data_IF_467597537073
#
_entry.id   IF_467597537073
#
_cell.length_a   1.000
_cell.length_b   1.000
_cell.length_c   1.000
_cell.angle_alpha   90.00
_cell.angle_beta   90.00
_cell.angle_gamma   90.00
#
_symmetry.space_group_name_H-M   'P 1'
#
loop_
_entity.id
_entity.type
_entity.pdbx_description
1 polymer ?
#
# COMPACT_ATOMS: atom_id res chain seq x y z
N UNK A 1 -47.04 6.02 -26.30
CA UNK A 1 -46.91 5.65 -25.01
C UNK A 1 -46.30 4.70 -24.41
N UNK A 2 -46.05 3.57 -25.14
CA UNK A 2 -45.37 2.21 -25.24
C UNK A 2 -43.86 2.44 -24.80
N UNK A 3 -43.11 3.29 -25.96
CA UNK A 3 -41.53 3.40 -26.32
C UNK A 3 -40.46 3.72 -24.78
N UNK A 4 -41.27 4.74 -23.74
CA UNK A 4 -41.14 5.02 -23.06
C UNK A 4 -40.67 4.02 -21.37
N UNK A 5 -41.23 3.00 -21.58
CA UNK A 5 -41.71 1.66 -20.96
C UNK A 5 -40.47 0.98 -21.36
N UNK A 6 -39.82 0.54 -22.72
CA UNK A 6 -39.08 0.17 -23.07
C UNK A 6 -37.62 -0.11 -23.09
N UNK A 7 -37.37 1.18 -23.03
CA UNK A 7 -36.14 2.00 -22.70
C UNK A 7 -35.43 1.36 -21.23
N UNK A 8 -36.17 1.52 -20.07
CA UNK A 8 -35.53 1.06 -18.88
C UNK A 8 -35.86 -0.76 -18.84
N UNK A 9 -36.06 -1.38 -19.44
CA UNK A 9 -35.94 -2.86 -19.52
C UNK A 9 -35.43 -3.36 -20.59
N UNK A 10 -35.02 -2.63 -21.54
CA UNK A 10 -33.69 -2.53 -22.92
C UNK A 10 -32.05 -2.56 -21.95
N UNK A 11 -32.00 -1.57 -21.22
CA UNK A 11 -31.27 -0.88 -20.34
C UNK A 11 -30.70 -2.24 -19.04
N UNK A 12 -32.15 -2.80 -18.39
CA UNK A 12 -31.42 -3.64 -17.53
C UNK A 12 -30.87 -5.14 -17.79
N UNK A 13 -32.10 -5.06 -19.33
CA UNK A 13 -30.89 -6.43 -19.99
C UNK A 13 -29.84 -6.68 -20.38
N UNK A 14 -29.42 -5.03 -20.93
CA UNK A 14 -28.37 -4.66 -21.82
C UNK A 14 -26.95 -4.92 -20.21
N UNK A 15 -27.56 -4.10 -18.93
CA UNK A 15 -26.75 -4.09 -17.80
C UNK A 15 -26.39 -5.27 -17.09
N UNK A 16 -27.40 -6.31 -17.56
CA UNK A 16 -27.63 -8.31 -16.49
C UNK A 16 -26.59 -8.84 -17.67
N UNK A 17 -26.53 -8.64 -19.09
CA UNK A 17 -26.14 -9.22 -20.26
C UNK A 17 -24.47 -8.71 -19.71
N UNK A 18 -24.19 -7.78 -19.47
CA UNK A 18 -22.94 -7.30 -19.42
C UNK A 18 -21.82 -7.77 -17.97
N UNK A 19 -22.71 -7.90 -16.58
CA UNK A 19 -22.05 -8.13 -15.65
C UNK A 19 -22.38 -9.56 -15.83
N UNK A 20 -23.01 -10.19 -16.61
CA UNK A 20 -22.76 -11.93 -16.39
C UNK A 20 -21.28 -12.28 -17.18
N UNK A 21 -21.49 -11.90 -18.79
CA UNK A 21 -20.10 -11.79 -19.65
C UNK A 21 -18.77 -11.45 -18.85
N UNK A 22 -18.86 -10.20 -18.48
CA UNK A 22 -17.98 -9.83 -17.78
C UNK A 22 -17.26 -10.51 -16.06
N UNK A 23 -18.36 -11.44 -15.61
CA UNK A 23 -17.85 -12.48 -14.06
C UNK A 23 -17.57 -13.70 -15.19
N UNK A 24 -17.72 -14.38 -15.85
CA UNK A 24 -17.14 -15.28 -16.66
C UNK A 24 -15.65 -14.91 -16.93
N UNK A 25 -15.95 -13.55 -18.08
CA UNK A 25 -14.51 -13.73 -18.53
C UNK A 25 -13.23 -13.39 -17.29
N UNK A 26 -13.85 -12.65 -16.59
CA UNK A 26 -12.67 -12.48 -15.27
C UNK A 26 -12.71 -13.28 -14.21
N UNK A 27 -13.57 -14.78 -14.64
CA UNK A 27 -12.91 -15.64 -13.46
C UNK A 27 -12.07 -16.58 -13.48
N UNK A 28 -11.16 -16.15 -12.77
CA UNK A 28 -9.71 -16.88 -12.73
C UNK A 28 -9.39 -18.37 -12.84
N UNK A 29 -9.14 -18.59 -13.91
CA UNK A 29 -8.26 -20.24 -13.94
C UNK A 29 -8.02 -20.79 -12.56
N UNK A 30 -8.76 -21.38 -12.08
CA UNK A 30 -8.63 -21.72 -10.40
C UNK A 30 -7.39 -23.02 -10.61
N UNK A 31 -6.38 -23.01 -9.97
CA UNK A 31 -5.84 -24.53 -10.13
C UNK A 31 -6.55 -25.57 -10.06
N UNK A 32 -6.38 -26.49 -10.42
CA UNK A 32 -6.91 -27.84 -9.74
C UNK A 32 -6.83 -28.58 -8.49
N UNK A 33 -7.70 -28.28 -7.76
CA UNK A 33 -7.84 -29.03 -6.56
C UNK A 33 -9.06 -30.54 -6.61
N UNK A 34 -8.64 -31.25 -6.89
CA UNK A 34 -9.07 -32.58 -7.07
C UNK A 34 -11.39 -32.44 -6.79
N UNK A 35 -11.99 -32.55 -7.29
CA UNK A 35 -12.79 -33.09 -7.59
C UNK A 35 -13.47 -33.64 -6.13
N UNK A 36 -14.63 -32.89 -5.37
CA UNK A 36 -15.94 -33.73 -5.02
C UNK A 36 -17.05 -32.91 -4.97
N UNK A 37 -17.82 -33.80 -5.53
CA UNK A 37 -19.44 -33.42 -6.03
C UNK A 37 -20.24 -33.05 -4.74
N UNK A 38 -21.24 -32.50 -4.81
CA UNK A 38 -22.53 -32.55 -4.20
C UNK A 38 -23.24 -31.64 -3.54
N UNK A 39 -24.26 -30.77 -4.66
CA UNK A 39 -25.95 -30.61 -4.27
C UNK A 39 -26.10 -29.71 -3.40
N UNK A 40 -26.38 -28.37 -3.63
CA UNK A 40 -27.56 -27.61 -3.40
C UNK A 40 -28.05 -27.31 -1.80
N UNK A 41 -28.42 -26.26 -1.32
CA UNK A 41 -29.30 -25.56 -1.53
C UNK A 41 -30.10 -26.14 0.48
N UNK A 42 -30.06 -25.05 1.34
CA UNK A 42 -31.60 -24.25 1.43
C UNK A 42 -31.12 -23.66 3.02
N UNK A 43 -31.90 -22.50 3.47
CA UNK A 43 -32.53 -21.87 3.89
C UNK A 43 -33.45 -22.33 5.49
N UNK A 44 -33.17 -21.64 6.28
CA UNK A 44 -34.03 -21.31 7.78
C UNK A 44 -33.67 -21.71 9.12
N UNK A 45 -33.39 -21.01 9.55
CA UNK A 45 -34.49 -20.79 11.05
C UNK A 45 -34.15 -21.28 12.03
N UNK A 46 -34.54 -21.08 13.50
CA UNK A 46 -34.61 -21.73 14.80
C UNK A 46 -33.45 -21.61 15.70
N UNK A 47 -33.30 -20.95 17.08
CA UNK A 47 -33.70 -20.32 17.90
C UNK A 47 -33.54 -20.58 19.65
N UNK A 48 -32.90 -19.78 19.85
CA UNK A 48 -33.18 -20.16 21.46
C UNK A 48 -31.92 -18.94 21.88
N UNK A 49 -32.59 -17.58 22.47
CA UNK A 49 -33.41 -18.29 24.11
C UNK A 49 -32.58 -18.00 25.49
N UNK A 50 -32.11 -17.38 26.04
CA UNK A 50 -32.77 -16.13 26.70
C UNK A 50 -31.99 -14.93 27.72
N UNK A 51 -32.21 -13.84 27.55
CA UNK A 51 -32.98 -13.12 28.81
C UNK A 51 -31.70 -12.61 29.77
N UNK A 52 -31.80 -11.10 30.24
CA UNK A 52 -33.12 -10.15 30.03
C UNK A 52 -32.19 -8.56 30.89
N UNK A 53 -32.77 -7.60 30.49
CA UNK A 53 -32.82 -6.16 31.73
C UNK A 53 -31.81 -5.34 30.94
N UNK A 54 -32.33 -4.44 30.42
CA UNK A 54 -33.24 -2.93 30.79
C UNK A 54 -31.93 -2.00 31.40
N UNK A 55 -31.85 -0.71 31.01
CA UNK A 55 -32.71 0.14 30.30
C UNK A 55 -31.77 1.60 30.15
N UNK A 56 -32.34 2.27 28.93
CA UNK A 56 -32.34 3.98 29.32
C UNK A 56 -31.86 4.43 27.77
N UNK A 57 -32.78 5.24 27.30
CA UNK A 57 -32.92 6.99 26.96
C UNK A 57 -31.56 7.45 25.95
N UNK A 58 -32.09 7.49 24.76
CA UNK A 58 -31.77 8.96 23.96
C UNK A 58 -32.32 9.81 24.51
N UNK A 59 -31.71 11.18 24.06
CA UNK A 59 -32.51 12.10 23.06
C UNK A 59 -31.50 13.09 22.18
N UNK A 60 -32.33 13.46 21.34
CA UNK A 60 -31.86 13.95 20.16
C UNK A 60 -31.81 15.48 20.08
N UNK A 61 -31.35 16.31 18.88
CA UNK A 61 -31.62 17.06 18.36
C UNK A 61 -30.42 18.75 18.31
N UNK A 62 -29.58 19.23 17.59
CA UNK A 62 -30.34 19.54 16.54
C UNK A 62 -29.39 20.75 15.53
N UNK A 63 -29.61 21.25 14.26
CA UNK A 63 -29.61 22.21 13.53
C UNK A 63 -28.01 22.68 12.88
N UNK A 64 -28.04 22.32 11.62
CA UNK A 64 -27.98 23.39 10.37
C UNK A 64 -27.73 24.55 10.82
N UNK A 65 -26.56 25.04 10.13
CA UNK A 65 -26.53 26.31 9.48
C UNK A 65 -25.74 26.21 8.27
N UNK A 66 -25.85 27.04 7.17
CA UNK A 66 -25.68 26.64 5.70
C UNK A 66 -24.44 27.76 5.38
N UNK A 67 -23.66 27.45 4.12
CA UNK A 67 -23.16 28.62 3.28
C UNK A 67 -22.67 29.97 3.42
N UNK A 68 -21.51 30.66 3.19
CA UNK A 68 -21.37 32.07 2.70
C UNK A 68 -19.78 31.82 2.28
N UNK A 69 -19.80 31.69 1.20
CA UNK A 69 -18.55 32.52 0.23
C UNK A 69 -18.23 33.87 0.78
N UNK A 70 -16.62 33.66 1.37
CA UNK A 70 -15.66 35.22 0.53
C UNK A 70 -14.54 34.77 0.39
N UNK A 71 -14.32 35.36 -0.96
CA UNK A 71 -13.29 35.56 -1.26
C UNK A 71 -12.35 36.79 -1.05
N UNK A 72 -11.19 36.53 -0.54
CA UNK A 72 -10.81 37.72 0.26
C UNK A 72 -9.04 37.37 0.56
N UNK A 73 -7.91 37.89 -0.85
CA UNK A 73 -7.27 37.67 -0.91
C UNK A 73 -5.87 38.78 0.56
N UNK A 74 -4.87 38.17 0.44
CA UNK A 74 -3.57 38.97 0.58
C UNK A 74 -2.96 38.35 2.57
N UNK A 75 -2.07 37.62 2.17
CA UNK A 75 -0.52 37.70 3.29
C UNK A 75 -1.10 38.21 5.12
N UNK A 76 -0.68 36.65 5.51
CA UNK A 76 0.30 37.23 6.85
C UNK A 76 1.33 35.83 6.97
N UNK A 77 2.24 36.27 6.86
CA UNK A 77 3.27 35.23 7.19
C UNK A 77 3.51 34.62 8.98
N UNK A 78 2.50 33.66 8.92
CA UNK A 78 2.85 33.05 10.16
C UNK A 78 3.61 31.82 9.70
N UNK A 79 4.48 31.80 9.84
CA UNK A 79 5.49 29.83 10.37
C UNK A 79 4.85 29.06 11.23
N UNK A 80 3.61 29.03 11.21
CA UNK A 80 3.07 27.98 11.75
C UNK A 80 3.93 26.71 11.30
N UNK A 81 5.31 26.83 12.88
CA UNK A 81 6.27 25.45 12.73
C UNK A 81 4.32 24.81 12.50
N UNK A 82 3.63 24.08 12.44
CA UNK A 82 3.09 22.75 11.94
C UNK A 82 4.05 21.81 11.65
N UNK A 83 3.96 20.90 13.11
CA UNK A 83 4.51 19.63 13.02
C UNK A 83 3.27 19.42 12.23
N UNK A 84 3.81 19.31 10.85
CA UNK A 84 3.56 18.36 10.08
C UNK A 84 3.73 17.02 10.41
N UNK A 85 2.94 16.10 10.80
CA UNK A 85 3.31 14.84 10.96
C UNK A 85 4.49 14.11 9.52
N UNK A 86 5.07 12.98 10.39
CA UNK A 86 6.00 12.49 9.21
C UNK A 86 4.90 12.37 7.83
N UNK A 87 6.54 12.56 6.85
CA UNK A 87 5.63 12.72 5.77
C UNK A 87 6.33 10.98 4.84
N UNK A 88 5.82 10.13 4.27
CA UNK A 88 6.10 9.24 3.87
C UNK A 88 6.57 9.19 1.94
N UNK A 89 7.64 8.98 1.63
CA UNK A 89 7.63 9.34 0.74
C UNK A 89 8.50 7.89 -0.66
N UNK A 90 7.75 7.26 -1.21
CA UNK A 90 8.11 5.50 -1.62
C UNK A 90 8.84 6.39 -3.54
N UNK A 91 10.15 5.51 -3.22
CA UNK A 91 11.01 5.68 -4.26
C UNK A 91 10.56 5.17 -5.37
N UNK A 92 10.55 5.98 -6.58
CA UNK A 92 10.18 5.32 -7.78
C UNK A 92 11.10 3.71 -8.55
N UNK A 93 10.48 2.77 -8.60
CA UNK A 93 11.28 2.01 -9.21
C UNK A 93 11.58 1.05 -8.21
N UNK A 94 11.16 -0.39 -8.29
CA UNK A 94 12.65 -1.18 -6.72
C UNK A 94 14.14 -1.00 -7.57
N UNK A 95 14.47 -2.20 -6.39
CA UNK A 95 16.06 -2.26 -6.77
C UNK A 95 15.98 -2.99 -6.79
N UNK A 96 16.90 -4.19 -7.55
CA UNK A 96 17.65 -5.39 -8.33
C UNK A 96 19.19 -5.60 -7.89
N UNK A 97 19.17 -6.43 -7.35
CA UNK A 97 20.78 -6.73 -6.70
C UNK A 97 20.69 -8.16 -6.80
N UNK A 98 21.93 -8.52 -7.65
CA UNK A 98 22.30 -10.24 -7.93
C UNK A 98 22.95 -10.46 -7.25
N UNK A 99 22.70 -11.84 -6.24
CA UNK A 99 23.64 -12.34 -5.19
C UNK A 99 24.86 -13.04 -6.07
N UNK A 100 25.84 -13.05 -5.93
CA UNK A 100 27.17 -13.48 -6.16
C UNK A 100 27.86 -14.63 -5.22
N UNK A 101 27.79 -16.18 -6.35
CA UNK A 101 28.86 -16.76 -4.94
C UNK A 101 29.63 -17.29 -6.18
N UNK A 102 30.93 -17.76 -5.70
CA UNK A 102 31.87 -18.08 -6.95
C UNK A 102 32.02 -17.65 -8.21
N UNK A 103 31.87 -16.29 -8.46
CA UNK A 103 31.35 -15.83 -9.36
C UNK A 103 30.26 -15.73 -10.53
N UNK A 104 29.27 -16.53 -10.14
CA UNK A 104 27.89 -16.91 -10.26
C UNK A 104 26.84 -16.46 -9.48
N UNK A 105 25.68 -15.82 -10.83
CA UNK A 105 24.77 -15.74 -10.01
C UNK A 105 23.89 -16.28 -8.93
N UNK A 106 23.65 -16.63 -7.84
CA UNK A 106 22.59 -17.47 -7.11
C UNK A 106 21.50 -17.18 -7.23
N UNK A 107 21.13 -15.56 -6.58
CA UNK A 107 19.91 -15.49 -6.64
C UNK A 107 19.98 -14.18 -6.92
N UNK A 108 18.42 -13.71 -7.35
CA UNK A 108 18.06 -12.05 -7.47
C UNK A 108 17.47 -11.51 -6.20
N UNK A 109 17.59 -10.21 -5.84
CA UNK A 109 16.84 -9.88 -4.91
C UNK A 109 16.18 -8.55 -5.38
N UNK A 110 15.06 -8.27 -5.01
CA UNK A 110 14.18 -7.16 -5.48
C UNK A 110 13.68 -6.63 -4.55
N UNK A 111 14.08 -5.13 -3.95
CA UNK A 111 13.29 -4.80 -2.92
C UNK A 111 12.67 -3.18 -3.08
N UNK A 112 11.96 -3.19 -2.65
CA UNK A 112 10.65 -1.28 -2.47
C UNK A 112 11.20 -0.75 -1.09
N UNK A 113 11.21 0.67 -1.71
CA UNK A 113 11.94 1.22 -0.37
C UNK A 113 11.13 2.90 -0.36
N UNK A 114 10.51 2.92 0.96
CA UNK A 114 9.87 4.13 1.18
C UNK A 114 10.84 4.98 2.23
N UNK A 115 11.01 6.26 2.09
CA UNK A 115 11.73 7.12 3.28
C UNK A 115 10.29 7.68 3.93
N UNK A 116 10.36 7.74 5.34
CA UNK A 116 9.98 8.61 6.44
C UNK A 116 10.81 9.63 6.77
N UNK A 117 10.18 10.98 6.33
CA UNK A 117 10.92 12.34 6.57
C UNK A 117 10.11 13.10 7.11
N UNK A 118 10.43 14.54 7.75
CA UNK A 118 9.81 15.59 8.30
C UNK A 118 8.60 16.13 7.08
N UNK A 119 7.85 16.51 7.47
CA UNK A 119 6.79 17.54 6.60
C UNK A 119 7.36 18.63 5.38
N UNK A 120 7.53 18.20 4.32
CA UNK A 120 7.57 18.91 3.05
C UNK A 120 8.91 18.95 2.70
N UNK A 121 9.76 17.91 2.84
CA UNK A 121 10.96 17.25 2.60
C UNK A 121 10.73 16.45 1.16
N UNK A 122 9.12 16.20 1.04
CA UNK A 122 9.07 15.41 -0.39
C UNK A 122 9.44 16.03 -1.68
N UNK A 123 9.74 17.21 -1.63
CA UNK A 123 10.06 17.90 -3.14
C UNK A 123 11.89 17.52 -3.47
N UNK A 124 12.33 17.70 -1.87
CA UNK A 124 13.53 17.61 -1.87
C UNK A 124 14.33 15.99 -2.19
N UNK A 125 13.46 15.55 -1.65
CA UNK A 125 14.03 13.81 -1.93
C UNK A 125 13.65 13.11 -3.26
N UNK A 126 12.56 13.77 -3.99
CA UNK A 126 12.45 13.58 -5.24
C UNK A 126 13.72 14.36 -6.58
N UNK A 127 14.00 15.56 -5.88
CA UNK A 127 14.59 16.13 -6.31
C UNK A 127 16.20 15.81 -6.88
N UNK A 128 16.21 14.95 -5.53
CA UNK A 128 17.38 13.98 -5.44
C UNK A 128 17.46 12.57 -5.50
N UNK A 129 16.50 12.10 -5.63
CA UNK A 129 16.53 10.75 -5.60
C UNK A 129 17.27 9.97 -6.55
N UNK A 130 17.85 10.36 -7.56
CA UNK A 130 19.21 9.79 -8.43
C UNK A 130 20.04 9.82 -7.34
N UNK A 131 20.70 10.22 -6.76
CA UNK A 131 21.90 10.70 -5.91
C UNK A 131 21.45 9.38 -4.62
N UNK A 132 20.19 9.19 -3.97
CA UNK A 132 19.54 8.34 -2.92
C UNK A 132 19.88 7.00 -3.92
N UNK A 133 19.59 7.23 -4.79
CA UNK A 133 19.36 5.76 -5.77
C UNK A 133 20.44 5.20 -5.75
N UNK A 134 21.79 5.54 -6.35
CA UNK A 134 23.38 5.45 -6.74
C UNK A 134 24.02 5.53 -5.28
N UNK A 135 23.57 5.71 -3.63
CA UNK A 135 23.71 5.50 -2.56
C UNK A 135 23.07 3.78 -1.95
N UNK A 136 22.03 3.83 -1.91
CA UNK A 136 21.15 2.37 -1.61
C UNK A 136 21.45 1.37 -2.65
N UNK A 137 21.59 1.41 -3.89
CA UNK A 137 22.16 0.43 -4.54
C UNK A 137 23.56 0.28 -4.22
N UNK A 138 24.73 1.31 -4.06
CA UNK A 138 25.84 0.76 -3.21
C UNK A 138 25.76 -0.22 -1.66
N UNK A 139 25.35 0.10 -0.44
CA UNK A 139 24.76 -0.35 0.57
C UNK A 139 24.44 -1.49 -0.14
N UNK A 140 23.24 -1.70 -0.63
CA UNK A 140 22.79 -3.23 -1.03
C UNK A 140 23.99 -3.86 -1.80
N UNK A 141 24.17 -3.59 -2.17
CA UNK A 141 25.36 -4.46 -3.22
C UNK A 141 26.52 -5.15 -2.09
N UNK A 142 26.62 -4.43 -0.98
CA UNK A 142 27.85 -4.49 -0.20
C UNK A 142 27.18 -5.07 0.90
N UNK A 143 25.87 -5.49 1.10
CA UNK A 143 24.77 -6.22 1.82
C UNK A 143 24.90 -7.34 1.49
N UNK A 144 24.63 -7.41 0.21
CA UNK A 144 24.65 -8.76 -0.57
C UNK A 144 26.08 -9.19 -0.68
N UNK A 145 26.88 -8.50 -1.08
CA UNK A 145 28.44 -9.17 -0.89
C UNK A 145 29.05 -9.65 0.45
N UNK A 146 28.61 -9.13 1.97
CA UNK A 146 28.22 -10.01 3.21
C UNK A 146 27.79 -10.72 2.91
N UNK A 147 27.24 -11.29 2.43
CA UNK A 147 25.94 -12.71 2.80
C UNK A 147 24.68 -12.05 3.34
N UNK A 148 24.69 -11.13 3.49
CA UNK A 148 22.92 -10.61 4.15
C UNK A 148 21.61 -11.03 3.58
N UNK A 149 22.10 -11.28 2.13
CA UNK A 149 20.61 -11.77 1.71
C UNK A 149 21.07 -13.30 1.70
N UNK A 150 21.86 -13.78 2.10
CA UNK A 150 22.00 -15.62 2.05
C UNK A 150 21.32 -16.22 3.51
N UNK A 151 20.58 -17.23 3.23
CA UNK A 151 19.61 -17.91 3.96
C UNK A 151 18.44 -17.19 4.51
N UNK A 152 18.21 -17.33 5.68
CA UNK A 152 16.84 -16.43 5.88
C UNK A 152 16.45 -14.90 6.12
N UNK A 153 16.78 -14.36 4.76
CA UNK A 153 17.06 -13.20 4.20
C UNK A 153 16.27 -12.01 4.97
N UNK A 154 15.08 -12.82 5.89
CA UNK A 154 14.11 -11.92 6.02
C UNK A 154 14.25 -12.00 7.52
N UNK A 155 15.32 -12.26 8.50
CA UNK A 155 15.57 -12.53 9.65
C UNK A 155 15.53 -10.78 9.86
N UNK A 156 14.58 -10.56 11.07
CA UNK A 156 14.71 -9.24 11.76
C UNK A 156 16.19 -8.46 11.89
N UNK A 157 16.99 -9.23 11.84
CA UNK A 157 18.17 -8.96 12.79
C UNK A 157 19.35 -8.64 11.69
N UNK A 158 19.12 -9.21 10.44
CA UNK A 158 19.89 -8.67 8.69
C UNK A 158 18.78 -8.03 8.55
N UNK A 159 17.86 -7.26 8.62
CA UNK A 159 17.22 -6.42 7.79
C UNK A 159 17.14 -4.75 8.84
N UNK A 160 17.75 -5.32 10.26
CA UNK A 160 17.73 -4.24 11.38
C UNK A 160 19.41 -3.62 10.73
N UNK A 161 20.13 -4.26 10.28
CA UNK A 161 21.42 -3.51 9.64
C UNK A 161 21.35 -3.19 9.00
N UNK A 162 20.62 -3.90 7.59
CA UNK A 162 20.54 -2.93 6.27
C UNK A 162 19.97 -1.56 6.48
N UNK A 163 18.82 -1.32 7.44
CA UNK A 163 18.03 -0.21 7.17
C UNK A 163 18.66 0.80 7.93
N UNK A 164 19.63 0.65 9.01
CA UNK A 164 20.35 1.23 9.56
C UNK A 164 21.28 1.82 8.58
N UNK A 165 22.06 1.02 8.11
CA UNK A 165 22.93 1.61 6.56
C UNK A 165 22.39 2.31 5.43
N UNK A 166 21.32 1.80 5.31
CA UNK A 166 19.98 2.83 4.01
C UNK A 166 20.04 4.66 4.44
N UNK A 167 19.56 4.61 6.23
CA UNK A 167 19.27 5.53 6.51
C UNK A 167 20.69 6.58 6.71
N UNK A 168 21.60 5.99 7.51
CA UNK A 168 23.04 6.62 7.10
C UNK A 168 23.66 7.23 5.88
N UNK A 169 22.68 6.47 4.97
CA UNK A 169 23.22 6.97 3.25
C UNK A 169 22.20 7.98 3.13
N UNK A 170 20.83 8.24 3.07
CA UNK A 170 19.84 8.71 3.21
C UNK A 170 20.33 9.78 3.82
N UNK A 171 20.87 10.41 4.82
CA UNK A 171 20.93 11.60 5.42
C UNK A 171 22.02 12.02 5.43
N UNK A 172 23.01 11.39 4.20
CA UNK A 172 24.20 11.39 4.00
C UNK A 172 23.40 12.49 2.46
N UNK A 173 22.74 11.94 1.96
CA UNK A 173 22.03 12.94 0.65
C UNK A 173 21.29 13.84 0.78
N UNK A 174 20.32 13.70 1.83
CA UNK A 174 18.88 14.71 2.19
C UNK A 174 19.29 15.34 3.50
N UNK A 175 20.03 14.79 4.58
CA UNK A 175 20.48 15.57 5.74
C UNK A 175 19.34 14.80 6.36
N UNK A 176 19.39 15.35 8.25
CA UNK A 176 18.69 14.67 9.44
C UNK A 176 17.41 14.78 9.14
N UNK A 177 16.54 15.28 7.92
CA UNK A 177 15.52 15.47 8.50
C UNK A 177 14.57 13.81 7.68
N UNK A 178 15.15 13.38 7.36
CA UNK A 178 15.17 11.24 6.86
C UNK A 178 15.21 10.88 7.97
N UNK A 179 14.43 10.01 8.67
CA UNK A 179 13.81 9.94 10.10
C UNK A 179 13.93 8.39 9.77
N UNK A 180 13.18 7.82 9.02
CA UNK A 180 13.87 6.29 8.72
C UNK A 180 13.78 5.73 7.22
N UNK A 181 13.81 4.59 7.15
CA UNK A 181 14.50 3.72 5.75
C UNK A 181 13.02 2.53 5.65
N UNK A 182 12.52 2.61 5.03
CA UNK A 182 10.98 1.16 5.10
C UNK A 182 11.50 0.37 4.50
N UNK A 183 11.67 -0.56 4.36
CA UNK A 183 11.87 -1.83 3.52
C UNK A 183 10.20 -2.07 3.34
N UNK A 184 9.52 -1.81 2.13
CA UNK A 184 8.10 -1.92 2.27
C UNK A 184 7.59 -3.11 1.41
N UNK A 185 8.87 -3.71 0.14
CA UNK A 185 8.11 -5.02 -0.16
C UNK A 185 10.08 -5.42 -0.97
N UNK A 186 10.14 -7.20 -0.60
CA UNK A 186 10.95 -7.63 -0.38
C UNK A 186 11.07 -8.93 -1.53
N UNK A 187 11.44 -9.29 -2.50
CA UNK A 187 11.55 -10.75 -3.14
C UNK A 187 12.92 -11.25 -3.45
N UNK A 188 13.11 -12.59 -3.31
CA UNK A 188 14.55 -13.54 -3.71
C UNK A 188 13.66 -14.32 -4.66
N UNK A 189 14.54 -14.36 -5.54
CA UNK A 189 14.36 -15.57 -7.07
C UNK A 189 15.35 -16.18 -6.54
N UNK A 190 15.92 -17.66 -6.03
CA UNK A 190 17.00 -18.56 -6.22
C UNK A 190 16.62 -19.08 -7.65
N UNK A 191 18.01 -19.12 -8.31
CA UNK A 191 18.34 -19.84 -9.87
C UNK A 191 18.89 -21.39 -10.12
#
# INVERSE_FOLDING_TARGET
MMIRKLIPVLLGLIGLGIGLGAGLFLRPAGHEVAKAEGAEASAAESGHGAEADEEHAAPKEGADHATTEHVGATETEQSETSEAGPEYIKLSNQFVIPVVEKGKVVSMVIIALTLEAGGGTGEEIYAREPKLRDGFLQVLFDHANSGGFNGSFTDGANLVLLRRALLESAQTVIGPNVTDVLISDIARQDS
#
